data_IF_372823217702
#
_entry.id   IF_372823217702
#
_cell.length_a   1.000
_cell.length_b   1.000
_cell.length_c   1.000
_cell.angle_alpha   90.00
_cell.angle_beta   90.00
_cell.angle_gamma   90.00
#
_symmetry.space_group_name_H-M   'P 1'
#
loop_
_entity.id
_entity.type
_entity.pdbx_description
1 polymer ?
#
# COMPACT_ATOMS: atom_id res chain seq x y z
N UNK A 1 -10.21 -9.39 -14.58
CA UNK A 1 -9.22 -9.26 -13.85
C UNK A 1 -8.48 -9.54 -13.26
N UNK A 2 -7.03 -9.28 -13.21
CA UNK A 2 -5.75 -10.06 -12.86
C UNK A 2 -5.54 -8.39 -11.73
N UNK A 3 -5.12 -8.39 -10.89
CA UNK A 3 -4.33 -7.48 -10.19
C UNK A 3 -3.45 -6.65 -10.70
N UNK A 4 -2.85 -7.40 -11.50
CA UNK A 4 -1.20 -6.68 -12.49
C UNK A 4 -2.05 -5.68 -13.31
N UNK A 5 -3.12 -6.00 -14.20
CA UNK A 5 -3.99 -5.37 -14.69
C UNK A 5 -4.39 -4.24 -14.67
N UNK A 6 -4.81 -4.37 -13.34
CA UNK A 6 -5.40 -2.72 -12.61
C UNK A 6 -4.00 -2.25 -12.43
N UNK A 7 -3.05 -2.28 -11.87
CA UNK A 7 -1.75 -1.76 -11.67
C UNK A 7 -1.61 -0.92 -12.81
N UNK A 8 -1.63 -1.81 -13.82
CA UNK A 8 -0.90 -0.94 -14.91
C UNK A 8 -1.48 0.17 -15.45
N UNK A 9 -2.98 0.15 -14.96
CA UNK A 9 -3.57 1.54 -15.16
C UNK A 9 -3.72 2.32 -14.66
N UNK A 10 -2.71 2.16 -13.61
CA UNK A 10 -2.76 3.84 -12.57
C UNK A 10 -1.76 4.03 -13.10
N UNK A 11 -1.59 5.06 -13.24
CA UNK A 11 0.08 5.57 -13.88
C UNK A 11 0.30 6.71 -13.08
N UNK A 12 -0.28 7.19 -12.08
CA UNK A 12 0.03 7.80 -10.70
C UNK A 12 0.49 7.34 -9.77
N UNK A 13 0.15 5.83 -9.63
CA UNK A 13 0.44 4.63 -8.72
C UNK A 13 1.95 4.56 -7.96
N UNK A 14 2.22 4.85 -6.61
CA UNK A 14 3.49 5.07 -6.12
C UNK A 14 3.76 4.08 -5.05
N UNK A 15 2.50 4.74 -4.45
CA UNK A 15 2.51 3.14 -3.16
C UNK A 15 1.29 1.69 -2.98
N UNK A 16 1.80 0.70 -2.47
CA UNK A 16 0.73 -0.24 -2.26
C UNK A 16 0.59 -0.55 -1.10
N UNK A 17 -0.38 -0.85 -0.10
CA UNK A 17 -0.51 -0.88 1.12
C UNK A 17 -1.47 -2.24 1.02
N UNK A 18 -0.64 -3.47 1.71
CA UNK A 18 -1.77 -4.29 1.20
C UNK A 18 -2.18 -5.21 3.18
N UNK A 19 -3.56 -4.81 3.05
CA UNK A 19 -4.57 -5.29 4.08
C UNK A 19 -4.99 -6.37 4.47
N UNK A 20 -3.54 -6.89 5.55
CA UNK A 20 -3.85 -8.64 6.00
C UNK A 20 -2.90 -9.46 4.65
N UNK A 21 -2.87 -10.56 5.66
CA UNK A 21 -2.23 -11.90 5.19
C UNK A 21 -2.57 -12.12 3.87
N UNK A 22 -3.86 -12.01 3.23
CA UNK A 22 -4.05 -12.32 2.11
C UNK A 22 -3.50 -11.45 1.10
N UNK A 23 -3.68 -10.34 0.98
CA UNK A 23 -3.52 -9.32 0.13
C UNK A 23 -1.99 -9.02 0.47
N UNK A 24 -1.16 -9.84 1.48
CA UNK A 24 0.20 -9.83 1.52
C UNK A 24 0.75 -10.93 0.63
N UNK A 25 0.09 -11.83 0.22
CA UNK A 25 0.91 -13.01 -0.54
C UNK A 25 0.86 -12.43 -1.83
N UNK A 26 0.53 -11.30 -2.20
CA UNK A 26 0.71 -10.69 -3.74
C UNK A 26 1.89 -9.99 -3.83
N UNK A 27 2.56 -9.60 -2.50
CA UNK A 27 3.33 -8.77 -2.35
C UNK A 27 4.68 -9.18 -3.50
N UNK A 28 4.98 -10.43 -3.69
CA UNK A 28 6.36 -10.69 -3.94
C UNK A 28 6.04 -10.21 -5.73
N UNK A 29 5.06 -10.60 -6.59
CA UNK A 29 4.47 -10.83 -7.81
C UNK A 29 4.53 -9.07 -8.30
N UNK A 30 3.82 -8.34 -7.04
CA UNK A 30 3.63 -6.73 -7.73
C UNK A 30 5.01 -6.48 -7.07
N UNK A 31 6.17 -6.90 -6.36
CA UNK A 31 7.48 -6.35 -6.67
C UNK A 31 8.07 -6.53 -7.81
N UNK A 32 7.89 -8.14 -8.26
CA UNK A 32 8.61 -8.53 -9.50
C UNK A 32 8.11 -7.64 -10.65
N UNK A 33 6.98 -7.42 -10.76
CA UNK A 33 6.05 -6.60 -12.07
C UNK A 33 6.32 -5.09 -12.27
N UNK A 34 6.28 -4.24 -10.27
CA UNK A 34 6.52 -3.10 -10.46
C UNK A 34 7.75 -2.61 -9.43
N UNK A 35 8.62 -2.79 -9.69
CA UNK A 35 10.10 -2.72 -8.47
C UNK A 35 10.36 -1.40 -7.97
N UNK A 36 9.36 -0.28 -8.65
CA UNK A 36 9.46 1.27 -8.81
C UNK A 36 8.45 1.54 -7.66
N UNK A 37 7.05 0.76 -7.14
CA UNK A 37 6.24 0.74 -6.16
C UNK A 37 6.99 0.95 -4.58
N UNK A 38 6.94 1.71 -3.59
CA UNK A 38 6.58 1.74 -2.33
C UNK A 38 5.56 0.35 -2.18
N UNK A 39 6.01 -0.42 -1.47
CA UNK A 39 5.31 -1.81 -1.01
C UNK A 39 5.64 -1.80 0.94
N UNK A 40 4.14 -1.63 1.50
CA UNK A 40 3.42 -1.98 2.78
C UNK A 40 2.59 -2.97 3.19
N UNK A 41 2.72 -3.22 4.35
CA UNK A 41 2.38 -4.51 4.59
C UNK A 41 1.43 -4.24 5.82
N UNK A 42 0.05 -3.66 5.90
CA UNK A 42 -0.31 -3.60 7.30
C UNK A 42 -1.71 -4.62 7.83
N UNK A 43 -2.49 -4.71 9.35
CA UNK A 43 -2.86 -5.51 9.35
C UNK A 43 -4.65 -5.20 8.71
N UNK A 44 -5.06 -6.48 9.08
CA UNK A 44 -6.83 -6.01 8.35
C UNK A 44 -7.23 -5.54 8.81
N UNK A 45 -7.64 -4.25 8.93
CA UNK A 45 -8.41 -2.96 8.86
C UNK A 45 -10.04 -3.85 9.55
N UNK A 46 -10.42 -4.64 9.49
CA UNK A 46 -11.48 -5.12 9.97
C UNK A 46 -12.48 -5.28 11.16
N UNK A 47 -13.51 -4.64 11.54
CA UNK A 47 -13.93 -4.59 12.76
C UNK A 47 -13.38 -4.86 13.59
N UNK A 48 -13.32 -6.64 13.40
CA UNK A 48 -13.12 -7.79 14.21
C UNK A 48 -11.38 -7.39 14.99
N UNK A 49 -10.10 -7.51 13.78
CA UNK A 49 -9.33 -6.96 14.33
C UNK A 49 -9.22 -5.60 14.75
N UNK A 50 -9.75 -4.57 14.27
CA UNK A 50 -9.06 -3.53 15.20
C UNK A 50 -9.62 -3.48 16.55
N UNK A 51 -11.14 -3.95 16.60
CA UNK A 51 -11.65 -3.90 18.36
C UNK A 51 -11.33 -4.72 19.04
N UNK A 52 -10.17 -5.71 18.61
CA UNK A 52 -9.67 -6.53 19.48
C UNK A 52 -8.40 -6.00 20.30
N UNK A 53 -7.50 -5.48 19.54
CA UNK A 53 -6.41 -4.54 20.46
C UNK A 53 -5.96 -3.37 19.50
N UNK A 54 -5.98 -2.03 20.70
CA UNK A 54 -5.71 -0.79 20.32
C UNK A 54 -4.30 -0.75 19.92
N UNK A 55 -3.31 -2.21 20.02
CA UNK A 55 -2.15 -2.16 18.96
C UNK A 55 -1.95 -2.18 17.69
N UNK A 56 -3.03 -2.82 17.06
CA UNK A 56 -4.04 -3.42 15.34
C UNK A 56 -4.13 -1.56 14.65
N UNK A 57 -4.99 -0.89 15.41
CA UNK A 57 -4.90 0.53 15.30
C UNK A 57 -3.68 1.16 14.85
N UNK A 58 -2.81 1.26 15.76
CA UNK A 58 -1.23 1.79 16.04
C UNK A 58 -0.56 1.59 14.40
N UNK A 59 -0.58 0.05 14.70
CA UNK A 59 -0.23 -0.20 13.58
C UNK A 59 -0.16 0.17 11.84
N UNK A 60 -1.82 -0.14 11.91
CA UNK A 60 -2.19 0.81 10.57
C UNK A 60 -1.91 1.98 10.44
N UNK A 61 -2.09 2.83 11.64
CA UNK A 61 -1.67 4.02 11.70
C UNK A 61 -0.19 4.77 11.08
N UNK A 62 0.90 4.00 12.11
CA UNK A 62 2.11 4.02 11.57
C UNK A 62 2.11 3.59 10.03
N UNK A 63 1.59 2.81 9.77
CA UNK A 63 1.88 2.09 8.11
C UNK A 63 1.35 3.20 6.82
N UNK A 64 0.50 3.55 7.16
CA UNK A 64 -0.47 4.53 6.26
C UNK A 64 0.44 5.96 6.72
N UNK A 65 1.17 6.32 8.17
CA UNK A 65 1.83 7.22 8.15
C UNK A 65 3.46 7.39 7.25
N UNK A 66 4.15 6.16 6.88
CA UNK A 66 4.95 5.78 6.18
C UNK A 66 4.38 5.95 4.68
N UNK A 67 3.49 5.17 4.16
CA UNK A 67 2.74 4.80 3.05
C UNK A 67 2.88 6.46 2.19
N UNK A 68 2.13 7.35 3.50
CA UNK A 68 1.87 9.11 3.33
C UNK A 68 3.39 9.53 2.89
N UNK A 69 4.61 9.30 3.60
CA UNK A 69 5.81 9.70 3.62
C UNK A 69 6.82 9.81 2.58
N UNK A 70 6.42 8.29 1.94
CA UNK A 70 6.79 7.94 0.70
C UNK A 70 6.52 8.43 -1.12
N UNK A 71 5.39 8.80 -0.46
CA UNK A 71 4.54 10.06 -1.60
C UNK A 71 5.42 11.35 -1.43
N UNK A 72 5.83 11.88 -0.75
CA UNK A 72 6.58 13.23 -0.64
C UNK A 72 8.03 13.13 -1.22
N UNK A 73 8.65 11.73 -1.24
CA UNK A 73 10.15 11.91 -1.49
C UNK A 73 10.66 11.35 -2.81
N UNK A 74 9.36 10.83 -3.70
CA UNK A 74 8.88 11.28 -5.29
C UNK A 74 9.39 12.44 -5.73
N UNK A 75 10.38 13.07 -6.46
CA UNK A 75 9.54 14.16 -7.32
C UNK A 75 8.26 14.26 -7.59
N UNK A 76 6.97 14.61 -7.11
CA UNK A 76 6.04 15.29 -8.13
C UNK A 76 6.44 15.44 -10.04
N UNK A 77 6.12 14.23 -10.56
CA UNK A 77 5.82 15.16 -11.98
C UNK A 77 5.34 16.29 -11.85
N UNK A 78 6.16 16.65 -13.14
CA UNK A 78 5.37 18.35 -13.09
C UNK A 78 3.54 18.38 -13.52
N UNK A 79 2.80 19.22 -12.39
CA UNK A 79 1.45 19.96 -12.60
C UNK A 79 1.69 20.53 -13.72
N UNK A 80 1.09 20.07 -14.85
CA UNK A 80 0.74 20.97 -16.13
C UNK A 80 -0.75 21.89 -15.71
N UNK A 81 -0.53 22.84 -15.27
CA UNK A 81 -1.67 23.64 -14.90
C UNK A 81 -1.09 25.45 -14.92
#
# INVERSE_FOLDING_TARGET
MMLLDVLSRLPRLHAIVFAGRVAQQCMPSVRESFPLLALFGMPHPSPLSVCTSPEVTKRILSVLSEAKRSLQTVPAAPREG
#
